data_IF_706763167804
#
_entry.id   IF_706763167804
#
_cell.length_a   1.000
_cell.length_b   1.000
_cell.length_c   1.000
_cell.angle_alpha   90.00
_cell.angle_beta   90.00
_cell.angle_gamma   90.00
#
_symmetry.space_group_name_H-M   'P 1'
#
loop_
_entity.id
_entity.type
_entity.pdbx_description
1 polymer ?
#
# COMPACT_ATOMS: atom_id res chain seq x y z
N UNK A 1 3.33 -3.34 -10.36
CA UNK A 1 2.36 -3.99 -8.87
C UNK A 1 3.00 -5.71 -8.69
N UNK A 2 3.98 -6.17 -8.52
CA UNK A 2 4.02 -7.41 -8.26
C UNK A 2 2.71 -8.05 -7.27
N UNK A 3 2.00 -9.33 -7.78
CA UNK A 3 1.18 -9.83 -7.05
C UNK A 3 1.85 -10.54 -5.88
N UNK A 4 1.73 -10.49 -4.57
CA UNK A 4 2.15 -11.40 -3.83
C UNK A 4 0.61 -12.20 -3.11
N UNK A 5 0.59 -13.56 -2.88
CA UNK A 5 -0.42 -14.08 -2.27
C UNK A 5 -0.59 -14.77 -0.95
N UNK A 6 -1.32 -14.67 -0.25
CA UNK A 6 -0.78 -14.68 1.28
C UNK A 6 -1.56 -13.88 2.12
N UNK A 7 -1.48 -14.03 3.26
CA UNK A 7 -1.79 -13.17 4.35
C UNK A 7 -1.05 -11.74 4.78
N UNK A 8 -1.61 -11.12 5.38
CA UNK A 8 -0.79 -9.29 5.30
C UNK A 8 0.13 -10.20 6.40
N UNK A 9 1.81 -9.82 6.59
CA UNK A 9 2.61 -10.46 7.39
C UNK A 9 2.25 -9.30 8.74
N UNK A 10 2.38 -10.47 10.17
CA UNK A 10 1.20 -9.80 11.24
C UNK A 10 2.62 -8.70 11.82
N UNK A 11 4.01 -8.99 11.41
CA UNK A 11 4.98 -7.64 12.10
C UNK A 11 4.62 -6.58 11.39
N UNK A 12 4.76 -5.87 11.90
CA UNK A 12 4.87 -4.85 10.64
C UNK A 12 3.75 -4.23 10.29
N UNK A 13 2.59 -4.62 9.90
CA UNK A 13 1.37 -4.60 9.08
C UNK A 13 0.73 -2.93 9.80
N UNK A 14 0.47 -2.68 9.57
CA UNK A 14 -0.95 -1.22 9.88
C UNK A 14 -2.33 -2.05 9.34
N UNK A 15 -3.00 -2.01 9.48
CA UNK A 15 -4.28 -2.16 9.19
C UNK A 15 -5.26 -0.70 8.98
N UNK A 16 -5.56 -0.27 7.67
CA UNK A 16 -6.32 0.39 7.68
C UNK A 16 -7.80 0.51 8.08
N UNK A 17 -8.39 -0.62 7.87
CA UNK A 17 -9.71 -1.33 8.22
C UNK A 17 -9.75 -2.79 8.04
N UNK A 18 -11.03 -3.51 8.56
CA UNK A 18 -11.20 -4.88 8.19
C UNK A 18 -10.41 -5.72 6.92
N UNK A 19 -10.30 -5.17 6.01
CA UNK A 19 -9.82 -5.22 4.62
C UNK A 19 -9.00 -5.30 3.80
N UNK A 20 -8.10 -4.21 4.58
CA UNK A 20 -6.72 -3.31 3.86
C UNK A 20 -5.90 -3.48 5.40
N UNK A 21 -4.73 -3.08 4.52
CA UNK A 21 -3.40 -2.93 5.67
C UNK A 21 -2.29 -2.66 4.43
N UNK A 22 -0.99 -1.92 5.04
CA UNK A 22 0.16 -1.78 4.52
C UNK A 22 1.39 -2.05 5.67
N UNK A 23 2.68 -2.15 4.82
CA UNK A 23 3.85 -2.39 5.28
C UNK A 23 4.26 -1.54 4.72
N UNK A 24 5.68 -0.52 5.72
CA UNK A 24 6.48 -0.09 5.36
C UNK A 24 7.27 -0.15 4.97
N UNK A 25 8.13 -0.03 3.16
CA UNK A 25 9.01 -0.62 2.58
C UNK A 25 9.87 0.02 2.70
N UNK A 26 10.85 0.26 2.97
CA UNK A 26 12.71 0.90 3.03
C UNK A 26 13.57 0.38 1.49
N UNK A 27 14.38 1.05 1.51
CA UNK A 27 15.48 1.26 0.57
C UNK A 27 16.30 -0.23 1.18
N UNK A 28 17.56 -0.43 0.79
CA UNK A 28 18.57 -1.72 0.78
C UNK A 28 19.12 -1.28 2.42
N UNK A 29 19.50 0.45 2.35
CA UNK A 29 20.10 0.71 3.59
C UNK A 29 18.66 0.28 5.07
N UNK A 30 17.66 0.46 4.56
CA UNK A 30 16.96 -0.19 5.74
C UNK A 30 16.56 1.67 6.87
N UNK A 31 16.87 2.89 6.07
CA UNK A 31 17.09 4.21 6.59
C UNK A 31 15.74 4.84 5.67
N UNK A 32 16.22 5.39 4.38
CA UNK A 32 14.65 5.59 3.62
C UNK A 32 13.75 4.96 3.06
N UNK A 33 12.96 5.38 3.09
CA UNK A 33 10.93 4.89 2.83
C UNK A 33 11.23 5.10 1.64
N UNK A 34 11.19 3.86 0.88
CA UNK A 34 10.97 3.58 -0.22
C UNK A 34 9.69 3.54 -0.93
N UNK A 35 8.51 3.11 -0.08
CA UNK A 35 6.83 3.25 -0.30
C UNK A 35 6.47 2.45 0.96
N UNK A 36 5.19 1.68 -0.18
CA UNK A 36 4.58 0.33 0.90
C UNK A 36 4.81 -0.81 0.22
N UNK A 37 4.38 -1.78 0.98
CA UNK A 37 3.46 -2.78 0.28
C UNK A 37 2.09 -2.45 1.06
N UNK A 38 1.03 -2.45 0.03
CA UNK A 38 -0.66 -2.25 0.37
C UNK A 38 -0.77 -4.16 0.14
N UNK A 39 -2.22 -3.91 0.94
CA UNK A 39 -2.37 -5.44 1.05
C UNK A 39 -4.17 -5.11 1.11
N UNK A 40 -4.56 -5.85 0.19
CA UNK A 40 -6.58 -5.55 0.19
C UNK A 40 -6.93 -7.75 0.24
N UNK A 41 -7.79 -7.50 0.83
CA UNK A 41 -8.68 -8.59 0.21
C UNK A 41 -9.02 -8.65 -1.14
N UNK A 42 -9.76 -9.51 -1.40
CA UNK A 42 -10.14 -9.69 -3.47
C UNK A 42 -11.69 -9.62 -2.92
N UNK A 43 -12.74 -9.88 -4.04
CA UNK A 43 -13.65 -10.49 -3.74
C UNK A 43 -14.01 -11.60 -3.53
N UNK A 44 -13.01 -12.57 -4.22
CA UNK A 44 -13.00 -14.14 -3.53
C UNK A 44 -13.06 -14.47 -1.89
N UNK A 45 -12.07 -13.37 -1.45
CA UNK A 45 -11.54 -13.34 0.16
C UNK A 45 -9.87 -13.90 0.30
N UNK A 46 -9.85 -13.74 -0.57
CA UNK A 46 -8.01 -13.96 -0.95
C UNK A 46 -7.72 -12.56 -0.60
N UNK A 47 -5.80 -12.58 0.02
CA UNK A 47 -5.58 -11.65 -0.16
C UNK A 47 -4.70 -11.68 -1.27
N UNK A 48 -4.54 -10.00 -1.49
CA UNK A 48 -3.59 -9.80 -2.89
C UNK A 48 -2.74 -8.22 -2.06
N UNK A 49 -1.71 -8.27 -2.75
CA UNK A 49 -0.50 -7.64 -2.13
C UNK A 49 0.13 -6.68 -3.57
N UNK A 50 0.53 -5.18 -3.52
CA UNK A 50 1.47 -5.36 -4.25
C UNK A 50 2.76 -3.30 -3.87
N UNK A 51 3.53 -3.62 -4.56
CA UNK A 51 4.36 -2.45 -4.14
C UNK A 51 3.78 -1.14 -4.74
N UNK A 52 3.58 -0.18 -4.25
CA UNK A 52 3.45 1.42 -4.24
C UNK A 52 4.35 2.52 -3.75
N UNK A 53 5.43 3.02 -4.25
CA UNK A 53 6.88 3.59 -4.60
C UNK A 53 6.11 4.88 -4.30
N UNK A 54 7.07 5.47 -3.48
CA UNK A 54 7.38 6.82 -3.07
C UNK A 54 7.63 8.03 -4.28
N UNK A 55 7.53 9.35 -3.92
CA UNK A 55 8.37 10.09 -5.30
C UNK A 55 9.84 10.01 -5.20
N UNK A 56 10.15 10.74 -3.60
CA UNK A 56 11.44 10.54 -4.25
C UNK A 56 12.62 9.66 -4.23
N UNK A 57 11.93 8.62 -4.68
CA UNK A 57 12.69 7.47 -5.26
C UNK A 57 12.12 6.76 -6.59
N UNK A 58 10.90 6.75 -6.43
CA UNK A 58 10.20 6.93 -8.55
C UNK A 58 9.35 8.14 -8.83
N UNK A 59 10.39 9.10 -8.81
CA UNK A 59 9.17 10.42 -9.48
C UNK A 59 7.99 10.61 -10.34
N UNK A 60 8.43 9.29 -11.88
CA UNK A 60 7.48 9.43 -12.73
C UNK A 60 6.41 9.02 -12.45
N UNK A 61 6.43 7.91 -11.80
CA UNK A 61 5.59 6.24 -11.28
C UNK A 61 4.79 6.42 -9.65
N UNK A 62 5.62 7.07 -8.88
CA UNK A 62 5.54 7.27 -7.67
C UNK A 62 3.90 7.86 -6.88
N UNK A 63 3.54 7.57 -5.52
CA UNK A 63 3.11 8.21 -5.08
C UNK A 63 3.87 9.48 -3.99
N UNK A 64 2.98 10.82 -3.96
CA UNK A 64 2.82 11.63 -3.10
C UNK A 64 2.42 10.88 -1.86
N UNK A 65 3.59 11.69 -0.67
CA UNK A 65 3.26 11.16 0.81
C UNK A 65 2.72 12.35 1.39
N UNK A 66 1.47 12.93 1.50
CA UNK A 66 0.78 13.98 2.33
C UNK A 66 1.27 14.14 3.76
N UNK A 67 0.97 13.16 4.18
CA UNK A 67 1.54 12.60 5.66
C UNK A 67 1.62 11.21 6.26
N UNK A 68 2.65 10.68 6.83
CA UNK A 68 3.06 9.33 7.15
C UNK A 68 2.67 8.98 8.61
N UNK A 69 2.08 9.93 9.29
CA UNK A 69 1.15 9.09 10.46
C UNK A 69 0.07 10.51 11.15
N UNK A 70 -1.72 10.22 10.59
CA UNK A 70 -1.77 8.71 10.10
C UNK A 70 -0.99 9.06 8.50
N UNK A 71 -0.80 7.91 7.70
CA UNK A 71 -0.51 7.43 6.15
C UNK A 71 -1.38 8.38 5.37
N UNK A 72 -0.80 8.81 4.93
CA UNK A 72 -2.31 9.95 3.31
C UNK A 72 -0.74 9.83 2.30
N UNK A 73 -1.55 9.39 1.19
CA UNK A 73 -1.04 9.47 0.16
C UNK A 73 -1.73 9.75 -1.51
N UNK A 74 -1.02 9.98 -2.26
CA UNK A 74 -2.21 10.87 -3.31
C UNK A 74 -1.06 9.59 -4.46
N UNK A 75 -1.86 9.59 -5.84
CA UNK A 75 -3.55 9.83 -6.04
C UNK A 75 -3.93 8.36 -5.83
N UNK A 76 -4.91 7.85 -5.81
CA UNK A 76 -5.84 6.83 -5.51
C UNK A 76 -4.58 5.76 -5.63
N UNK A 77 -4.85 4.25 -5.10
CA UNK A 77 -4.04 2.63 -5.42
C UNK A 77 -5.22 1.82 -6.45
N UNK A 78 -4.83 2.21 -7.43
CA UNK A 78 -5.60 0.91 -8.31
C UNK A 78 -4.46 -0.73 -8.34
N UNK A 79 -5.28 -1.85 -7.89
CA UNK A 79 -4.80 -3.19 -8.01
C UNK A 79 -5.41 -3.49 -9.40
N UNK A 80 -4.24 -3.61 -10.18
CA UNK A 80 -4.59 -4.17 -11.77
C UNK A 80 -4.69 -5.73 -11.65
N UNK A 81 -4.70 -6.32 -10.89
CA UNK A 81 -4.95 -7.71 -10.78
C UNK A 81 -6.25 -7.92 -10.23
N UNK A 82 -6.76 -7.74 -9.18
CA UNK A 82 -8.33 -8.02 -8.49
C UNK A 82 -9.17 -6.74 -8.49
N UNK A 83 -9.06 -5.49 -8.90
CA UNK A 83 -9.46 -4.35 -9.37
C UNK A 83 -10.22 -3.36 -7.32
N UNK A 84 -9.26 -3.92 -6.79
CA UNK A 84 -9.62 -2.71 -5.31
C UNK A 84 -9.13 -1.58 -6.23
N UNK A 85 -9.74 -0.15 -5.70
CA UNK A 85 -9.65 0.63 -5.89
C UNK A 85 -9.95 1.63 -5.15
N UNK A 86 -9.06 2.73 -4.08
CA UNK A 86 -9.15 3.44 -3.41
C UNK A 86 -7.91 4.44 -3.04
N UNK A 87 -8.72 5.33 -2.08
CA UNK A 87 -7.56 5.90 -1.58
C UNK A 87 -7.03 5.51 0.16
N UNK A 88 -5.62 6.04 0.54
CA UNK A 88 -5.30 5.72 1.65
C UNK A 88 -5.73 7.26 2.49
N UNK A 89 -5.53 7.54 3.53
CA UNK A 89 -5.97 8.82 4.52
C UNK A 89 -5.90 8.61 5.78
N UNK A 90 -5.32 7.74 6.09
CA UNK A 90 -5.17 7.53 7.90
C UNK A 90 -6.41 5.94 7.85
N UNK A 91 -7.34 5.93 7.29
CA UNK A 91 -8.19 4.60 6.86
C UNK A 91 -7.90 4.79 5.12
N UNK A 92 -8.84 3.16 4.59
CA UNK A 92 -9.16 3.16 3.29
C UNK A 92 -10.15 3.39 2.86
N UNK A 93 -10.44 4.70 2.07
CA UNK A 93 -11.61 5.35 1.29
C UNK A 93 -11.65 4.45 -0.07
N UNK A 94 -12.66 3.79 -0.53
CA UNK A 94 -13.47 3.20 -1.53
C UNK A 94 -13.52 4.07 -2.92
N UNK A 95 -13.46 4.23 -4.37
CA UNK A 95 -13.69 4.97 -5.25
C UNK A 95 -14.52 4.70 -6.26
#
# INVERSE_FOLDING_TARGET
>A
MTIMHGDPPDEGAVYLDDDHAYVLAYMPDGIELAGITEWHCTAAGDWCAGFVPFKPHNPEYGWDVISLDPLHIEPSLLCRACGSHGFIRGTWIAA
#
